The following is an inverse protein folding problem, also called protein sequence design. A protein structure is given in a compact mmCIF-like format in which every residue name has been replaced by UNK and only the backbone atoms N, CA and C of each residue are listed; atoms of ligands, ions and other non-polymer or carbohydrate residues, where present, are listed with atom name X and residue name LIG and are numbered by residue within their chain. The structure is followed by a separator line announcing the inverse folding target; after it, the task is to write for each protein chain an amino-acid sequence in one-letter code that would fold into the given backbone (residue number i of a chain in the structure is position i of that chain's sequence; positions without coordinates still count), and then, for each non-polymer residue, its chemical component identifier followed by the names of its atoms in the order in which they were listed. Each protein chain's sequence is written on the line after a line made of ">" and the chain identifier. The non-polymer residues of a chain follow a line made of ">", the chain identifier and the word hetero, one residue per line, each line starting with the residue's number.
data_IF_119585649969
#
_entry.id   IF_119585649969
#
_cell.length_a   1.000
_cell.length_b   1.000
_cell.length_c   1.000
_cell.angle_alpha   90.00
_cell.angle_beta   90.00
_cell.angle_gamma   90.00
#
_symmetry.space_group_name_H-M   'P 1'
#
loop_
_entity.id
_entity.type
_entity.pdbx_description
1 polymer ?
#
# COMPACT_ATOMS: atom_id res chain seq x y z
N UNK A 1 -14.42 -13.15 5.63
CA UNK A 1 -13.09 -12.14 4.99
C UNK A 1 -13.66 -11.25 4.54
N UNK A 2 -14.37 -9.99 4.82
CA UNK A 2 -14.78 -8.45 3.69
C UNK A 2 -13.56 -8.11 3.03
N UNK A 3 -13.70 -7.61 1.78
CA UNK A 3 -12.95 -6.94 0.66
C UNK A 3 -12.89 -5.85 1.15
N UNK A 4 -13.48 -5.35 1.69
CA UNK A 4 -13.34 -3.62 2.21
C UNK A 4 -12.42 -3.52 3.67
N UNK A 5 -12.32 -4.55 4.45
CA UNK A 5 -11.61 -4.55 5.59
C UNK A 5 -10.13 -5.38 5.08
N UNK A 6 -10.34 -5.98 4.23
CA UNK A 6 -9.16 -6.25 3.67
C UNK A 6 -8.19 -5.18 2.71
N UNK A 7 -8.97 -4.15 1.87
CA UNK A 7 -8.29 -2.92 1.63
C UNK A 7 -7.80 -2.12 2.66
N UNK A 8 -8.68 -1.77 3.74
CA UNK A 8 -8.54 -0.99 5.08
C UNK A 8 -6.91 -1.72 5.43
N UNK A 9 -6.71 -2.87 5.95
CA UNK A 9 -5.21 -3.25 6.43
C UNK A 9 -4.74 -2.97 5.40
N UNK A 10 -4.25 -3.42 3.86
CA UNK A 10 -3.30 -2.84 3.23
C UNK A 10 -3.29 -1.69 3.42
N UNK A 11 -3.84 -0.36 3.65
CA UNK A 11 -3.73 0.91 4.06
C UNK A 11 -2.84 1.13 5.13
N UNK A 12 -3.30 0.44 5.99
CA UNK A 12 -2.76 0.48 7.70
C UNK A 12 -1.53 -0.11 7.78
N UNK A 13 -1.13 -1.32 6.42
CA UNK A 13 0.29 -1.61 6.45
C UNK A 13 1.34 -0.64 5.61
N UNK A 14 0.38 -0.04 4.25
CA UNK A 14 1.44 0.75 3.48
C UNK A 14 1.85 1.91 4.65
N UNK A 15 0.98 2.48 5.52
CA UNK A 15 1.62 3.56 6.42
C UNK A 15 2.31 2.64 7.55
N UNK A 16 2.21 1.70 8.07
CA UNK A 16 3.19 1.67 8.68
C UNK A 16 5.10 0.73 8.18
N UNK A 17 4.70 0.62 6.36
CA UNK A 17 6.05 0.81 5.68
C UNK A 17 6.78 1.87 5.30
N UNK A 18 5.67 2.74 5.16
CA UNK A 18 6.86 4.30 5.59
C UNK A 18 6.88 4.72 6.98
N UNK A 19 6.24 4.61 7.95
CA UNK A 19 7.22 4.77 9.23
C UNK A 19 8.47 3.43 9.52
N UNK A 20 8.60 2.92 8.87
CA UNK A 20 9.26 1.54 9.38
C UNK A 20 10.96 1.82 8.70
N UNK A 21 11.09 3.42 8.97
CA UNK A 21 12.62 3.24 8.58
C UNK A 21 13.46 2.93 10.01
N UNK A 22 12.60 3.07 10.97
CA UNK A 22 13.28 3.06 12.32
C UNK A 22 13.49 1.84 13.02
N UNK A 23 12.63 0.89 12.27
CA UNK A 23 12.96 -0.66 12.59
C UNK A 23 13.79 -1.81 12.22
N UNK A 24 14.11 -2.49 12.97
CA UNK A 24 15.02 -3.32 12.60
C UNK A 24 15.16 -3.97 10.81
N UNK A 25 15.89 -4.16 10.44
CA UNK A 25 15.93 -4.98 8.98
C UNK A 25 15.16 -6.21 8.76
N UNK A 26 15.41 -6.71 9.41
CA UNK A 26 13.89 -8.69 9.95
C UNK A 26 12.49 -7.85 10.09
N UNK A 27 12.69 -6.70 10.92
CA UNK A 27 10.85 -6.46 11.32
C UNK A 27 10.49 -5.52 10.00
N UNK A 28 10.92 -4.75 9.57
CA UNK A 28 11.24 -4.16 8.19
C UNK A 28 11.03 -5.15 6.89
N UNK A 29 11.69 -5.97 6.74
CA UNK A 29 10.95 -6.72 5.62
C UNK A 29 9.90 -7.96 6.38
N UNK A 30 9.82 -8.23 7.39
CA UNK A 30 8.69 -9.02 7.56
C UNK A 30 6.72 -8.14 7.46
N UNK A 31 7.52 -6.69 7.82
CA UNK A 31 6.42 -5.74 7.55
C UNK A 31 6.01 -5.59 5.88
N UNK A 32 7.23 -5.54 5.36
CA UNK A 32 6.81 -5.44 3.95
C UNK A 32 6.49 -6.87 3.39
N UNK A 33 6.95 -7.90 3.46
CA UNK A 33 6.26 -8.70 3.14
C UNK A 33 4.86 -9.13 3.55
N UNK A 34 3.94 -8.52 4.51
CA UNK A 34 2.64 -8.90 4.90
C UNK A 34 1.73 -7.68 4.04
N UNK A 35 2.30 -6.71 3.59
CA UNK A 35 1.93 -5.65 3.22
C UNK A 35 1.77 -6.17 1.67
N UNK A 36 2.97 -6.71 0.90
CA UNK A 36 2.36 -7.63 -0.25
C UNK A 36 1.44 -8.92 -0.59
N UNK A 37 1.65 -9.67 0.08
CA UNK A 37 0.80 -10.87 0.82
C UNK A 37 -0.84 -10.22 0.53
N UNK A 38 -0.60 -9.43 1.22
CA UNK A 38 -2.44 -8.89 1.35
C UNK A 38 -2.76 -8.33 0.44
N UNK A 39 -2.01 -7.56 -0.33
CA UNK A 39 -2.03 -6.70 -1.37
C UNK A 39 -2.58 -7.55 -2.63
N UNK A 40 -1.58 -8.61 -2.62
CA UNK A 40 -1.54 -9.65 -3.94
C UNK A 40 -3.04 -10.08 -3.51
N UNK A 41 -3.42 -10.72 -2.48
CA UNK A 41 -4.67 -11.31 -1.95
C UNK A 41 -5.89 -10.03 -2.99
N UNK A 42 -5.89 -9.26 -2.70
CA UNK A 42 -6.71 -8.26 -2.26
C UNK A 42 -6.88 -7.97 -4.18
N UNK A 43 -6.04 -8.02 -4.91
CA UNK A 43 -5.89 -7.91 -6.29
C UNK A 43 -6.55 -9.21 -6.95
N UNK A 44 -6.03 -10.68 -6.22
CA UNK A 44 -6.80 -11.51 -6.93
C UNK A 44 -8.41 -11.79 -6.26
N UNK A 45 -8.68 -10.98 -5.52
CA UNK A 45 -9.94 -11.88 -4.46
C UNK A 45 -11.15 -10.35 -4.60
N UNK A 46 -10.47 -9.78 -4.80
CA UNK A 46 -11.27 -8.20 -4.80
C UNK A 46 -11.71 -7.90 -6.14
N UNK A 47 -12.51 -6.76 -5.85
CA UNK A 47 -13.60 -6.45 -6.87
C UNK A 47 -12.41 -5.10 -7.77
N UNK A 48 -12.89 -5.09 -9.24
CA UNK A 48 -12.09 -4.29 -9.70
C UNK A 48 -12.23 -2.62 -8.80
N UNK A 49 -13.07 -2.41 -7.89
CA UNK A 49 -13.27 -1.32 -7.51
C UNK A 49 -12.26 -1.22 -6.46
N UNK A 50 -12.03 -1.88 -5.52
CA UNK A 50 -11.44 -2.48 -4.74
C UNK A 50 -9.33 -2.41 -5.50
N UNK A 51 -9.18 -2.90 -6.46
CA UNK A 51 -8.16 -2.67 -7.27
C UNK A 51 -7.85 -1.09 -7.20
N UNK A 52 -9.05 -0.66 -7.83
CA UNK A 52 -8.89 1.13 -7.69
C UNK A 52 -8.57 1.53 -6.85
N UNK A 53 -8.97 1.37 -5.15
CA UNK A 53 -8.71 1.79 -4.02
C UNK A 53 -7.70 1.56 -4.29
N UNK A 54 -6.79 0.25 -3.90
CA UNK A 54 -5.27 0.09 -3.81
C UNK A 54 -4.51 0.85 -4.59
N UNK A 55 -4.85 1.09 -5.73
CA UNK A 55 -3.89 2.12 -7.10
C UNK A 55 -3.73 3.19 -5.97
N UNK A 56 -4.91 3.86 -5.41
CA UNK A 56 -4.71 5.49 -4.75
C UNK A 56 -4.42 5.09 -3.56
N UNK A 57 -4.04 4.14 -2.89
CA UNK A 57 -3.05 4.08 -1.46
C UNK A 57 -1.68 4.05 -1.94
N UNK A 58 -1.17 3.27 -3.07
CA UNK A 58 0.08 2.98 -3.45
C UNK A 58 0.37 4.04 -4.28
N UNK A 59 -0.52 5.46 -5.05
CA UNK A 59 -0.23 6.84 -5.41
C UNK A 59 -0.15 7.58 -4.36
N UNK A 60 -0.46 7.48 -2.91
CA UNK A 60 -0.67 7.90 -2.10
C UNK A 60 0.62 7.56 -1.25
N UNK A 61 1.35 6.65 -0.96
CA UNK A 61 2.18 5.72 -0.09
C UNK A 61 3.45 6.20 -0.81
N UNK A 62 3.31 6.17 -2.14
CA UNK A 62 4.65 6.21 -2.60
C UNK A 62 5.41 7.74 -2.29
N UNK A 63 6.97 7.48 -3.41
CA UNK A 63 7.27 9.26 -2.97
C UNK A 63 6.94 9.97 -4.63
N UNK A 64 5.76 11.02 -3.96
CA UNK A 64 4.88 11.52 -5.27
C UNK A 64 6.13 11.94 -6.28
N UNK A 65 5.92 11.57 -7.45
CA UNK A 65 6.89 12.46 -8.47
C UNK A 65 6.39 13.54 -8.44
N UNK A 66 7.21 14.65 -7.96
CA UNK A 66 7.27 16.06 -7.82
C UNK A 66 6.35 16.57 -9.44
N UNK A 67 5.56 16.69 -9.34
CA UNK A 67 4.73 17.47 -10.71
C UNK A 67 5.32 18.50 -10.81
N UNK A 68 6.23 18.83 -11.43
CA UNK A 68 6.82 20.20 -11.74
C UNK A 68 5.48 20.31 -13.05
N UNK A 69 4.97 21.24 -12.37
CA UNK A 69 3.94 22.44 -13.14
C UNK A 69 5.28 23.05 -13.78
N UNK A 70 5.70 22.17 -15.14
CA UNK A 70 6.22 23.31 -16.02
C UNK A 70 4.93 23.71 -16.47
N UNK A 71 4.66 24.92 -16.43
CA UNK A 71 3.61 25.97 -16.95
C UNK A 71 4.36 26.64 -18.18
N UNK A 72 4.60 26.09 -19.08
CA UNK A 72 4.89 26.75 -20.65
C UNK A 72 3.76 27.19 -21.50
#
# INVERSE_FOLDING_TARGET
>A
MNAADDVARVAALAVAVQHSALLPQEEQAALLDRYRRLREHVLRTGTAEDAARLLAIDEAAGPRPKRTLTRA
#
